data_IF_420021851426
#
_entry.id   IF_420021851426
#
_cell.length_a   1.000
_cell.length_b   1.000
_cell.length_c   1.000
_cell.angle_alpha   90.00
_cell.angle_beta   90.00
_cell.angle_gamma   90.00
#
_symmetry.space_group_name_H-M   'P 1'
#
loop_
_entity.id
_entity.type
_entity.pdbx_description
1 polymer ?
#
# COMPACT_ATOMS: atom_id res chain seq x y z
N UNK A 1 -21.75 8.50 -11.42
CA UNK A 1 -22.65 8.68 -11.98
C UNK A 1 -22.56 7.07 -13.03
N UNK A 2 -21.58 7.50 -13.96
CA UNK A 2 -21.00 6.84 -15.06
C UNK A 2 -20.81 5.07 -14.37
N UNK A 3 -19.74 5.36 -13.24
CA UNK A 3 -19.37 4.19 -12.50
C UNK A 3 -20.08 3.50 -11.88
N UNK A 4 -21.42 3.97 -11.71
CA UNK A 4 -22.57 2.99 -11.49
C UNK A 4 -23.63 2.08 -12.25
N UNK A 5 -23.77 3.15 -13.16
CA UNK A 5 -24.43 2.64 -14.77
C UNK A 5 -23.48 1.34 -14.98
N UNK A 6 -22.20 1.37 -15.25
CA UNK A 6 -21.20 0.23 -15.64
C UNK A 6 -21.53 -1.22 -14.84
N UNK A 7 -21.47 -0.90 -13.39
CA UNK A 7 -21.46 -2.05 -12.44
C UNK A 7 -22.27 -2.37 -12.97
N UNK A 8 -24.27 -1.75 -12.87
CA UNK A 8 -25.10 -2.02 -13.06
C UNK A 8 -25.20 -2.82 -14.09
N UNK A 9 -24.81 -2.34 -15.25
CA UNK A 9 -24.95 -3.40 -16.95
C UNK A 9 -24.49 -4.55 -16.57
N UNK A 10 -23.06 -4.73 -16.11
CA UNK A 10 -21.89 -5.70 -15.83
C UNK A 10 -22.97 -6.71 -14.98
N UNK A 11 -23.72 -6.41 -13.94
CA UNK A 11 -23.99 -7.18 -12.95
C UNK A 11 -25.14 -8.01 -13.96
N UNK A 12 -25.84 -7.12 -14.95
CA UNK A 12 -26.88 -7.66 -15.46
C UNK A 12 -26.36 -8.63 -16.70
N UNK A 13 -25.23 -8.59 -17.12
CA UNK A 13 -24.59 -9.65 -17.85
C UNK A 13 -24.38 -10.75 -16.93
N UNK A 14 -24.59 -10.99 -15.60
CA UNK A 14 -23.81 -12.32 -14.82
C UNK A 14 -25.14 -12.97 -14.88
N UNK A 15 -24.92 -14.72 -15.30
CA UNK A 15 -25.53 -15.60 -14.91
C UNK A 15 -25.63 -15.97 -13.81
N UNK A 16 -25.92 -15.64 -12.67
CA UNK A 16 -25.90 -16.25 -10.83
C UNK A 16 -26.71 -17.75 -11.34
N UNK A 17 -27.40 -18.64 -12.02
CA UNK A 17 -27.50 -19.70 -11.76
C UNK A 17 -26.11 -20.43 -12.78
N UNK A 18 -25.89 -20.03 -13.74
CA UNK A 18 -24.27 -20.79 -14.32
C UNK A 18 -22.93 -20.58 -12.79
N UNK A 19 -23.08 -19.14 -12.36
CA UNK A 19 -22.02 -19.01 -11.26
C UNK A 19 -22.24 -20.36 -10.14
N UNK A 20 -23.58 -20.41 -9.40
CA UNK A 20 -24.10 -21.17 -8.37
C UNK A 20 -23.26 -22.82 -8.60
N UNK A 21 -23.95 -23.06 -9.85
CA UNK A 21 -23.36 -24.34 -10.47
C UNK A 21 -21.68 -24.90 -10.99
N UNK A 22 -20.91 -23.57 -11.00
CA UNK A 22 -19.35 -23.80 -10.81
C UNK A 22 -18.66 -22.81 -9.88
N UNK A 23 -19.54 -22.73 -8.97
CA UNK A 23 -19.25 -22.36 -7.47
C UNK A 23 -17.28 -22.39 -7.67
N UNK A 24 -17.17 -23.84 -7.32
CA UNK A 24 -15.71 -24.20 -6.76
C UNK A 24 -14.79 -23.60 -7.96
N UNK A 25 -15.08 -23.54 -9.28
CA UNK A 25 -14.46 -23.31 -10.09
C UNK A 25 -14.57 -21.48 -9.96
N UNK A 26 -15.17 -20.87 -9.68
CA UNK A 26 -15.30 -19.36 -9.47
C UNK A 26 -14.69 -19.31 -8.22
N UNK A 27 -14.38 -19.46 -6.99
CA UNK A 27 -13.78 -19.19 -6.16
C UNK A 27 -12.18 -19.77 -6.31
N UNK A 28 -11.79 -20.78 -7.09
CA UNK A 28 -10.80 -20.98 -7.31
C UNK A 28 -10.09 -19.72 -8.56
N UNK A 29 -10.68 -19.84 -9.68
CA UNK A 29 -10.26 -18.26 -9.97
C UNK A 29 -10.36 -17.32 -9.12
N UNK A 30 -10.91 -17.14 -8.40
CA UNK A 30 -11.29 -15.57 -7.63
C UNK A 30 -9.84 -15.74 -6.86
N UNK A 31 -9.51 -16.41 -6.39
CA UNK A 31 -7.88 -16.73 -5.54
C UNK A 31 -6.84 -16.50 -6.24
N UNK A 32 -6.47 -17.28 -7.66
CA UNK A 32 -5.98 -17.37 -8.15
C UNK A 32 -5.37 -15.54 -8.91
N UNK A 33 -6.77 -14.83 -9.07
CA UNK A 33 -6.50 -13.73 -10.06
C UNK A 33 -6.23 -12.67 -8.89
N UNK A 34 -6.58 -13.07 -7.56
CA UNK A 34 -5.99 -11.86 -6.39
C UNK A 34 -4.57 -11.98 -6.41
N UNK A 35 -4.38 -13.55 -6.04
CA UNK A 35 -3.15 -14.27 -5.66
C UNK A 35 -1.76 -14.23 -6.32
N UNK A 36 -2.06 -14.31 -7.75
CA UNK A 36 -0.79 -14.01 -9.11
C UNK A 36 -0.77 -12.68 -8.84
N UNK A 37 -1.89 -12.10 -9.04
CA UNK A 37 -1.42 -10.41 -9.32
C UNK A 37 -1.06 -9.76 -8.08
N UNK A 38 -1.60 -10.09 -6.50
CA UNK A 38 -0.98 -9.38 -5.87
C UNK A 38 0.79 -10.01 -5.26
N UNK A 39 0.86 -11.39 -5.92
CA UNK A 39 2.65 -11.80 -6.02
C UNK A 39 3.17 -10.93 -6.97
N UNK A 40 2.63 -10.65 -8.08
CA UNK A 40 3.06 -10.03 -9.03
C UNK A 40 3.62 -9.16 -8.70
N UNK A 41 2.86 -8.17 -8.60
CA UNK A 41 2.87 -6.40 -7.90
C UNK A 41 3.48 -6.10 -6.95
N UNK A 42 3.72 -7.17 -6.08
CA UNK A 42 4.32 -7.16 -4.49
C UNK A 42 6.13 -7.18 -5.17
N UNK A 43 6.09 -8.76 -6.25
CA UNK A 43 7.31 -8.86 -6.46
C UNK A 43 8.27 -8.07 -7.22
N UNK A 44 7.11 -7.21 -7.91
CA UNK A 44 7.52 -6.17 -9.25
C UNK A 44 8.23 -5.68 -8.22
N UNK A 45 7.18 -4.99 -7.31
CA UNK A 45 7.74 -3.79 -6.29
C UNK A 45 8.49 -3.78 -5.75
N UNK A 46 9.11 -5.11 -5.06
CA UNK A 46 10.49 -5.15 -4.23
C UNK A 46 11.64 -4.99 -5.00
N UNK A 47 11.30 -5.62 -6.74
CA UNK A 47 12.44 -5.20 -7.68
C UNK A 47 12.46 -3.93 -7.82
N UNK A 48 12.13 -2.61 -7.61
CA UNK A 48 12.17 -1.31 -7.80
C UNK A 48 12.68 -0.53 -6.34
N UNK A 49 13.18 -1.82 -5.50
CA UNK A 49 13.78 -1.25 -4.19
C UNK A 49 12.61 -1.03 -2.99
N UNK A 50 11.69 -0.82 -3.05
CA UNK A 50 10.57 -0.56 -2.53
C UNK A 50 10.63 -1.38 -0.95
N UNK A 51 10.37 -0.79 -0.13
CA UNK A 51 10.02 -1.48 1.20
C UNK A 51 9.04 -2.77 1.26
N UNK A 52 9.45 -4.20 2.07
CA UNK A 52 8.58 -5.30 2.33
C UNK A 52 6.82 -5.16 2.49
N UNK A 53 6.77 -3.94 3.50
CA UNK A 53 5.53 -3.48 4.17
C UNK A 53 4.65 -2.70 2.57
N UNK A 54 5.80 -2.06 2.45
CA UNK A 54 5.06 -0.85 1.16
C UNK A 54 4.72 -1.82 -0.09
N UNK A 55 5.37 -3.15 -0.68
CA UNK A 55 5.36 -3.50 -1.42
C UNK A 55 4.46 -4.88 -1.59
N UNK A 56 4.36 -4.98 -0.22
CA UNK A 56 2.86 -6.05 0.29
C UNK A 56 1.38 -4.99 -0.20
N UNK A 57 1.43 -4.06 0.43
CA UNK A 57 0.47 -3.08 0.56
C UNK A 57 0.25 -2.87 -0.91
N UNK A 58 1.06 -2.57 -2.00
CA UNK A 58 0.72 -1.88 -2.86
C UNK A 58 0.01 -3.58 -3.84
N UNK A 59 0.90 -4.69 -3.59
CA UNK A 59 0.14 -5.59 -4.22
C UNK A 59 -1.29 -6.17 -3.90
N UNK A 60 -1.17 -5.93 -2.55
CA UNK A 60 -2.83 -6.66 -2.28
C UNK A 60 -4.04 -5.31 -2.74
N UNK A 61 -3.51 -3.98 -2.53
CA UNK A 61 -4.37 -3.15 -3.02
C UNK A 61 -4.70 -2.61 -4.54
N UNK A 62 -3.59 -3.47 -5.27
CA UNK A 62 -4.05 -3.66 -6.98
C UNK A 62 -4.26 -5.03 -7.56
N UNK A 63 -4.74 -5.86 -6.98
CA UNK A 63 -4.86 -7.41 -6.56
C UNK A 63 -6.02 -8.14 -7.28
N UNK A 64 -7.45 -6.61 -7.21
CA UNK A 64 -8.40 -7.00 -7.93
C UNK A 64 -8.59 -6.84 -8.98
N UNK A 65 -9.24 -7.61 -10.05
CA UNK A 65 -9.38 -7.94 -11.56
C UNK A 65 -9.48 -5.96 -12.13
N UNK A 66 -9.24 -5.85 -13.21
CA UNK A 66 -9.70 -4.83 -14.16
C UNK A 66 -10.89 -4.75 -14.76
N UNK A 67 -11.28 -3.25 -15.00
CA UNK A 67 -12.25 -3.24 -15.38
C UNK A 67 -12.51 -3.52 -17.42
N UNK A 68 -11.01 -3.04 -17.68
CA UNK A 68 -10.74 -3.66 -19.28
C UNK A 68 -10.85 -5.14 -19.45
N UNK A 69 -11.06 -6.48 -18.19
CA UNK A 69 -11.08 -7.22 -18.67
C UNK A 69 -12.55 -7.63 -18.74
N UNK A 70 -13.96 -6.84 -18.59
CA UNK A 70 -14.90 -6.87 -18.56
C UNK A 70 -15.19 -6.91 -20.74
N UNK A 71 -14.55 -5.93 -21.05
CA UNK A 71 -14.27 -5.33 -22.53
C UNK A 71 -13.33 -6.90 -23.28
N UNK A 72 -12.84 -7.31 -22.90
CA UNK A 72 -12.10 -8.45 -23.36
C UNK A 72 -12.91 -9.59 -23.33
N UNK A 73 -13.11 -9.75 -22.47
CA UNK A 73 -13.87 -11.01 -22.41
C UNK A 73 -15.73 -11.02 -22.95
N UNK A 74 -15.89 -9.60 -23.24
CA UNK A 74 -17.07 -9.12 -24.33
C UNK A 74 -16.63 -9.80 -25.66
N UNK A 75 -15.40 -8.76 -26.28
CA UNK A 75 -15.20 -9.08 -27.23
C UNK A 75 -14.83 -10.56 -27.48
N UNK A 76 -13.90 -11.03 -26.52
CA UNK A 76 -13.50 -12.75 -26.83
C UNK A 76 -15.02 -13.72 -27.51
N UNK A 77 -16.03 -12.84 -26.62
CA UNK A 77 -17.09 -13.88 -26.54
C UNK A 77 -17.76 -13.28 -27.98
N UNK A 78 -17.74 -12.61 -28.42
CA UNK A 78 -18.50 -11.61 -30.07
C UNK A 78 -17.62 -12.30 -30.82
N UNK A 79 -16.62 -12.77 -30.34
CA UNK A 79 -15.70 -13.19 -31.60
C UNK A 79 -15.32 -14.99 -31.59
N UNK A 80 -16.83 -15.22 -30.91
CA UNK A 80 -16.65 -17.27 -30.89
C UNK A 80 -14.95 -17.62 -30.15
N UNK A 81 -14.17 -16.73 -29.65
CA UNK A 81 -12.65 -17.11 -29.07
C UNK A 81 -13.19 -17.92 -27.27
N UNK A 82 -14.13 -17.64 -26.63
CA UNK A 82 -14.30 -17.85 -25.36
C UNK A 82 -16.30 -18.49 -25.99
N UNK A 83 -16.16 -19.22 -25.50
CA UNK A 83 -17.59 -20.04 -25.02
C UNK A 83 -18.24 -19.66 -23.45
N UNK A 84 -19.73 -19.62 -23.56
CA UNK A 84 -20.22 -19.21 -22.38
C UNK A 84 -20.21 -19.96 -21.07
N UNK A 85 -19.78 -21.09 -21.37
CA UNK A 85 -19.54 -21.85 -20.03
C UNK A 85 -18.12 -21.25 -19.41
N UNK A 86 -17.44 -20.92 -20.15
CA UNK A 86 -16.14 -20.66 -19.42
C UNK A 86 -16.08 -19.00 -19.43
N UNK A 87 -16.61 -18.11 -19.68
CA UNK A 87 -16.82 -16.84 -19.66
C UNK A 87 -17.32 -16.53 -18.73
N UNK A 88 -18.97 -16.90 -18.21
CA UNK A 88 -19.38 -16.98 -17.21
C UNK A 88 -18.76 -16.58 -15.22
N UNK A 89 -18.12 -18.03 -15.17
CA UNK A 89 -17.10 -18.32 -14.04
C UNK A 89 -16.03 -16.89 -13.89
N UNK A 90 -15.54 -16.48 -15.03
CA UNK A 90 -14.15 -15.64 -15.13
C UNK A 90 -14.71 -14.36 -14.51
N UNK A 91 -15.86 -13.34 -15.44
CA UNK A 91 -16.63 -13.16 -15.46
C UNK A 91 -17.63 -12.61 -13.82
N UNK A 92 -17.54 -13.81 -13.33
CA UNK A 92 -17.98 -13.83 -11.88
C UNK A 92 -16.91 -13.22 -10.75
N UNK A 93 -15.55 -13.92 -11.11
CA UNK A 93 -14.80 -14.08 -10.15
C UNK A 93 -13.82 -12.44 -10.14
N UNK A 94 -13.73 -11.98 -11.50
CA UNK A 94 -13.76 -10.44 -11.81
C UNK A 94 -14.23 -9.58 -11.07
N UNK A 95 -15.73 -9.62 -11.16
CA UNK A 95 -17.20 -9.12 -10.17
C UNK A 95 -16.54 -8.67 -9.07
N UNK A 96 -16.47 -10.75 -8.68
CA UNK A 96 -15.93 -10.63 -7.24
C UNK A 96 -15.27 -9.82 -6.36
N UNK A 97 -13.95 -10.21 -7.25
CA UNK A 97 -12.74 -9.73 -7.05
C UNK A 97 -12.98 -8.47 -6.55
N UNK A 98 -13.63 -6.79 -7.70
CA UNK A 98 -13.54 -5.78 -7.10
C UNK A 98 -14.73 -5.74 -5.50
N UNK A 99 -15.91 -6.34 -5.56
CA UNK A 99 -16.74 -6.49 -4.41
C UNK A 99 -15.69 -6.57 -3.17
N UNK A 100 -14.57 -7.48 -2.96
CA UNK A 100 -13.73 -7.66 -2.18
C UNK A 100 -12.39 -6.65 -2.03
N UNK A 101 -12.20 -5.84 -3.26
CA UNK A 101 -10.97 -4.72 -3.33
C UNK A 101 -11.16 -3.89 -1.73
N UNK A 102 -11.91 -3.31 -1.51
CA UNK A 102 -12.32 -2.41 -0.44
C UNK A 102 -11.93 -3.02 0.84
N UNK A 103 -12.26 -4.34 1.20
CA UNK A 103 -11.73 -5.48 2.23
C UNK A 103 -10.32 -5.79 2.50
N UNK A 104 -9.80 -5.96 1.18
CA UNK A 104 -8.45 -6.21 0.72
C UNK A 104 -7.67 -4.83 1.22
N UNK A 105 -7.92 -3.85 0.78
CA UNK A 105 -7.32 -2.57 1.08
C UNK A 105 -7.35 -1.89 2.06
N UNK A 106 -8.59 -2.20 3.09
CA UNK A 106 -8.74 -2.03 4.78
C UNK A 106 -7.78 -2.79 5.71
N UNK A 107 -7.64 -4.35 5.12
CA UNK A 107 -6.84 -5.17 5.95
C UNK A 107 -5.26 -5.14 5.45
N UNK A 108 -4.79 -4.52 4.33
CA UNK A 108 -3.74 -4.50 3.86
C UNK A 108 -2.27 -4.43 4.25
N UNK A 109 -2.61 -3.35 5.66
CA UNK A 109 -1.69 -2.50 6.33
C UNK A 109 -1.59 -3.56 7.55
N UNK A 110 -2.44 -4.30 7.91
CA UNK A 110 -2.61 -5.05 8.90
C UNK A 110 -1.38 -6.30 8.40
N UNK A 111 -1.65 -6.77 7.17
CA UNK A 111 -1.12 -7.98 6.28
C UNK A 111 0.27 -7.39 6.05
N UNK A 112 0.45 -5.94 5.79
CA UNK A 112 1.96 -6.04 5.34
C UNK A 112 2.83 -5.77 6.70
N UNK A 113 2.20 -5.22 7.99
CA UNK A 113 3.14 -5.61 8.87
C UNK A 113 3.36 -6.58 9.76
N UNK A 114 2.57 -7.57 9.38
CA UNK A 114 2.89 -9.45 9.69
C UNK A 114 4.14 -9.31 8.77
N UNK A 115 4.11 -9.38 7.42
CA UNK A 115 5.44 -9.47 6.56
C UNK A 115 6.82 -8.76 7.06
N UNK A 116 6.74 -7.88 7.46
CA UNK A 116 7.73 -6.50 7.29
C UNK A 116 8.02 -6.10 9.03
N UNK A 117 7.23 -7.54 10.17
CA UNK A 117 8.02 -6.83 11.66
C UNK A 117 9.42 -6.65 11.29
N UNK A 118 9.86 -7.83 11.45
CA UNK A 118 11.43 -7.51 11.28
C UNK A 118 12.53 -6.45 10.90
N UNK A 119 11.66 -6.08 9.46
CA UNK A 119 12.01 -4.24 9.21
C UNK A 119 11.81 -3.10 10.03
N UNK A 120 10.44 -3.42 10.56
CA UNK A 120 9.47 -2.14 11.31
C UNK A 120 10.33 -2.35 12.69
N UNK A 121 10.98 -3.65 13.29
CA UNK A 121 11.35 -3.49 14.63
C UNK A 121 12.74 -3.04 14.39
N UNK A 122 13.66 -3.57 13.11
CA UNK A 122 14.99 -2.51 13.58
C UNK A 122 14.76 -1.39 13.04
N UNK A 123 13.92 -0.64 12.57
CA UNK A 123 13.47 0.91 12.54
C UNK A 123 12.87 1.64 13.56
N UNK A 124 12.32 0.93 14.28
CA UNK A 124 11.55 1.28 15.65
C UNK A 124 12.98 1.12 16.49
N UNK A 125 14.03 0.10 16.50
CA UNK A 125 15.28 0.50 17.27
C UNK A 125 15.77 1.67 17.10
N UNK A 126 16.23 1.63 15.85
CA UNK A 126 16.99 2.94 15.68
C UNK A 126 16.57 4.09 15.59
N UNK A 127 15.27 4.08 15.72
CA UNK A 127 14.37 5.54 15.98
C UNK A 127 14.31 5.68 17.44
N UNK A 128 14.17 4.68 18.33
CA UNK A 128 14.20 4.98 19.64
C UNK A 128 15.79 5.13 20.12
N UNK A 129 16.84 4.67 19.26
CA UNK A 129 18.13 4.65 20.18
C UNK A 129 18.74 6.52 19.58
N UNK A 130 18.17 6.73 18.27
CA UNK A 130 18.60 8.21 18.01
C UNK A 130 17.57 9.44 18.85
N UNK A 131 15.97 8.47 19.38
CA UNK A 131 15.64 9.85 20.17
C UNK A 131 16.01 9.29 21.62
N UNK A 132 16.44 8.55 22.37
CA UNK A 132 17.28 8.24 23.37
C UNK A 132 18.22 9.42 23.50
N UNK A 133 19.51 9.27 22.84
CA UNK A 133 20.25 9.74 22.57
C UNK A 133 20.33 11.74 22.23
N UNK A 134 19.30 12.11 21.93
CA UNK A 134 18.84 13.64 21.98
C UNK A 134 18.09 13.87 22.82
N UNK A 135 17.18 12.73 23.60
CA UNK A 135 16.26 13.53 24.69
C UNK A 135 17.12 13.48 26.05
N UNK A 136 17.75 13.23 26.07
CA UNK A 136 18.81 13.58 27.23
C UNK A 136 19.72 14.93 27.56
N UNK A 137 18.98 16.00 26.25
CA UNK A 137 19.40 17.39 26.83
C UNK A 137 17.99 18.04 26.78
N UNK A 138 17.77 18.62 27.89
CA UNK A 138 16.66 19.01 29.01
C UNK A 138 15.93 20.50 28.06
N UNK A 139 16.68 20.72 26.80
CA UNK A 139 16.29 21.97 25.92
C UNK A 139 16.72 21.49 24.51
N UNK A 140 16.04 21.07 23.60
CA UNK A 140 16.44 21.01 22.24
C UNK A 140 15.13 21.66 21.41
N UNK A 141 15.02 22.19 20.10
CA UNK A 141 14.33 22.49 19.32
C UNK A 141 13.79 21.49 18.15
N UNK A 142 12.54 21.46 18.47
CA UNK A 142 11.35 20.72 17.28
C UNK A 142 11.30 21.22 16.02
N UNK A 143 11.87 20.62 14.82
CA UNK A 143 11.85 20.96 13.58
C UNK A 143 10.74 20.35 12.63
N UNK A 144 9.20 20.78 12.91
CA UNK A 144 8.22 20.49 12.36
C UNK A 144 8.15 20.72 10.56
N UNK A 145 8.77 19.07 9.63
CA UNK A 145 9.08 19.27 8.66
C UNK A 145 10.88 19.47 8.15
N UNK A 146 11.35 17.87 7.56
CA UNK A 146 13.11 17.94 7.44
C UNK A 146 12.80 17.66 5.70
N UNK A 147 12.41 18.78 5.01
CA UNK A 147 12.08 19.52 3.66
C UNK A 147 13.30 20.38 3.70
N UNK A 148 13.60 20.94 2.38
CA UNK A 148 14.49 22.00 1.78
C UNK A 148 14.57 22.90 3.02
N UNK A 149 13.67 23.78 3.38
CA UNK A 149 13.34 24.59 4.48
C UNK A 149 14.00 23.91 6.06
N UNK A 150 13.58 22.88 6.16
CA UNK A 150 14.24 22.44 7.33
C UNK A 150 15.42 21.76 7.56
N UNK A 151 15.96 21.28 6.78
CA UNK A 151 17.50 21.03 6.09
C UNK A 151 18.22 21.89 6.18
N UNK A 152 17.96 23.29 5.65
CA UNK A 152 18.44 24.69 6.00
C UNK A 152 18.84 25.39 7.95
N UNK A 153 17.49 25.06 7.97
CA UNK A 153 17.31 25.71 9.58
C UNK A 153 18.18 24.50 10.79
N UNK A 154 18.49 23.35 10.34
CA UNK A 154 18.96 22.03 10.85
C UNK A 154 20.31 22.53 10.84
N UNK A 155 21.10 22.74 9.68
CA UNK A 155 22.25 22.85 9.36
C UNK A 155 22.66 24.36 10.07
N UNK A 156 21.99 25.18 10.01
CA UNK A 156 22.12 26.76 11.28
C UNK A 156 22.12 25.81 12.45
N UNK A 157 21.21 25.45 13.13
CA UNK A 157 21.15 25.11 14.75
C UNK A 157 22.48 24.19 14.63
N UNK A 158 22.93 23.30 13.90
CA UNK A 158 24.15 22.82 14.17
C UNK A 158 25.43 23.78 13.94
N UNK A 159 25.11 24.81 13.22
CA UNK A 159 26.38 25.55 13.33
C UNK A 159 26.28 26.61 14.35
N UNK A 160 25.13 26.73 15.43
CA UNK A 160 25.20 27.43 16.46
C UNK A 160 25.01 26.91 17.69
N UNK A 161 25.38 25.23 17.89
CA UNK A 161 25.32 24.07 18.58
C UNK A 161 24.30 24.06 19.26
N UNK A 162 23.26 24.14 18.59
CA UNK A 162 21.74 24.26 19.10
C UNK A 162 21.14 22.57 19.10
N UNK A 163 20.97 21.68 20.04
CA UNK A 163 20.35 20.60 20.07
C UNK A 163 18.62 21.00 19.78
N UNK A 164 18.55 19.71 18.41
CA UNK A 164 17.32 19.92 17.71
C UNK A 164 17.13 18.72 17.13
N UNK A 165 15.97 18.19 16.88
CA UNK A 165 14.95 17.21 16.57
C UNK A 165 14.25 17.26 15.47
N UNK A 166 14.23 17.07 14.39
CA UNK A 166 13.62 17.45 13.35
C UNK A 166 12.31 15.81 12.70
N UNK A 167 11.17 16.18 12.36
CA UNK A 167 10.13 15.69 12.77
C UNK A 167 9.65 15.44 11.02
N UNK A 168 9.35 14.48 10.27
CA UNK A 168 9.32 14.45 9.46
C UNK A 168 8.18 12.94 8.98
N UNK A 169 7.26 12.98 7.76
CA UNK A 169 6.20 12.21 7.68
C UNK A 169 7.21 11.55 6.42
N UNK A 170 8.04 11.66 5.46
CA UNK A 170 8.46 11.33 4.34
C UNK A 170 9.41 10.41 4.83
N UNK A 171 8.88 9.15 4.95
CA UNK A 171 10.34 7.62 5.21
C UNK A 171 11.21 8.16 4.23
N UNK A 172 11.72 8.27 3.36
CA UNK A 172 12.43 8.40 2.20
C UNK A 172 13.35 9.29 2.87
N UNK A 173 13.11 10.83 3.19
CA UNK A 173 13.81 11.90 3.77
C UNK A 173 14.61 11.31 5.23
N UNK A 174 13.38 10.93 6.29
CA UNK A 174 14.04 10.08 7.20
C UNK A 174 15.24 8.97 7.32
N UNK A 175 14.80 7.97 5.94
CA UNK A 175 16.30 6.91 5.90
C UNK A 175 17.47 7.95 5.24
N UNK A 176 17.46 8.58 4.56
CA UNK A 176 18.82 9.44 3.91
C UNK A 176 19.19 10.85 5.13
N UNK A 177 18.35 11.00 5.49
CA UNK A 177 19.15 12.22 6.71
C UNK A 177 19.52 11.28 8.02
N UNK A 178 18.70 9.83 8.67
CA UNK A 178 19.67 9.11 8.97
C UNK A 178 20.44 8.49 8.94
N UNK A 179 21.26 8.05 7.22
CA UNK A 179 21.91 7.65 6.99
C UNK A 179 23.23 8.06 6.73
N UNK A 180 23.16 10.13 6.97
CA UNK A 180 23.91 11.02 7.10
C UNK A 180 24.41 11.29 8.83
N UNK A 181 23.73 10.61 9.23
CA UNK A 181 23.77 11.04 11.20
C UNK A 181 23.22 12.04 11.27
N UNK A 182 22.14 12.54 10.62
CA UNK A 182 21.00 13.37 11.32
C UNK A 182 20.02 12.79 12.31
N UNK A 183 19.40 14.04 12.79
CA UNK A 183 18.69 13.84 14.05
C UNK A 183 17.21 13.77 13.63
N UNK A 184 16.76 12.78 12.53
CA UNK A 184 15.40 12.81 12.14
C UNK A 184 14.30 11.59 12.41
N UNK A 185 13.65 12.04 12.93
CA UNK A 185 12.79 11.26 13.53
C UNK A 185 11.07 10.90 12.75
N UNK A 186 10.89 9.91 12.50
CA UNK A 186 8.96 10.03 11.74
C UNK A 186 8.25 10.33 12.81
N UNK A 187 7.66 11.53 12.74
CA UNK A 187 6.16 12.04 13.35
C UNK A 187 5.95 12.69 12.26
N UNK A 188 4.45 12.83 13.26
CA UNK A 188 3.02 13.58 12.49
C UNK A 188 3.39 15.09 13.25
N UNK A 189 3.55 16.14 13.30
CA UNK A 189 4.15 17.08 14.29
C UNK A 189 2.46 17.83 14.26
N UNK A 190 1.51 17.68 13.54
CA UNK A 190 -0.02 17.75 14.01
C UNK A 190 -0.62 17.13 15.03
N UNK A 191 -0.02 15.93 15.17
CA UNK A 191 -0.61 15.66 16.72
C UNK A 191 0.55 15.67 17.98
N UNK A 192 -0.56 16.27 18.82
CA UNK A 192 -0.04 16.78 20.38
C UNK A 192 0.71 15.74 20.34
N UNK A 193 0.44 14.43 20.93
CA UNK A 193 0.84 13.04 20.99
C UNK A 193 2.43 12.63 21.15
N UNK A 194 2.79 13.71 19.43
CA UNK A 194 3.99 13.49 19.65
C UNK A 194 5.07 14.75 19.28
N UNK A 195 4.32 15.73 19.99
CA UNK A 195 5.05 16.39 20.36
C UNK A 195 5.70 16.99 21.81
N UNK A 196 4.71 16.32 22.90
CA UNK A 196 5.02 15.94 24.26
C UNK A 196 5.92 14.43 24.87
#
# INVERSE_FOLDING_TARGET
>A
ILLGLFFVTIGMLLDIQAVSNNFLWVMLLLIALIGIKALLITTLSRLFRSDSGVAVRTGLSLAQGGEFGFVLLAEASSLNIIDNATMQPVLAAIVLSMLIAPFLIEHSENMARRFSATEWMNRATQLTNIAAQTMAEEQHVILCGYGRSGQNLSRLLEKESVPFIALDLDPIRIHDAAAAGESVVYGDAARYEVLI
#
